data_IF_030466310211
#
_entry.id   IF_030466310211
#
_cell.length_a   1.000
_cell.length_b   1.000
_cell.length_c   1.000
_cell.angle_alpha   90.00
_cell.angle_beta   90.00
_cell.angle_gamma   90.00
#
_symmetry.space_group_name_H-M   'P 1'
#
loop_
_entity.id
_entity.type
_entity.pdbx_description
1 polymer ?
#
# COMPACT_ATOMS: atom_id res chain seq x y z
N UNK A 1 0.30 -6.84 -3.57
CA UNK A 1 0.03 -5.10 -4.28
C UNK A 1 1.13 -4.12 -5.12
N UNK A 2 2.17 -4.64 -4.70
CA UNK A 2 3.41 -4.74 -5.39
C UNK A 2 3.80 -5.35 -7.23
N UNK A 3 2.59 -6.39 -6.71
CA UNK A 3 2.50 -7.45 -7.41
C UNK A 3 2.11 -6.89 -8.59
N UNK A 4 1.00 -6.10 -8.82
CA UNK A 4 0.45 -5.87 -10.02
C UNK A 4 1.19 -5.15 -10.60
N UNK A 5 2.02 -4.08 -10.69
CA UNK A 5 3.31 -3.84 -11.51
C UNK A 5 4.25 -4.60 -12.05
N UNK A 6 4.90 -5.59 -10.83
CA UNK A 6 5.32 -6.45 -11.11
C UNK A 6 4.92 -7.62 -11.95
N UNK A 7 3.46 -8.05 -12.10
CA UNK A 7 3.28 -8.40 -13.22
C UNK A 7 2.98 -8.29 -14.93
N UNK A 8 3.16 -6.31 -14.75
CA UNK A 8 3.11 -5.93 -16.16
C UNK A 8 4.39 -5.67 -16.37
N UNK A 9 5.38 -5.91 -15.39
CA UNK A 9 6.79 -5.45 -15.70
C UNK A 9 7.32 -7.04 -16.10
N UNK A 10 6.55 -8.43 -15.76
CA UNK A 10 7.15 -9.26 -15.87
C UNK A 10 6.82 -9.68 -17.41
N UNK A 11 5.50 -9.56 -17.93
CA UNK A 11 4.78 -9.12 -18.92
C UNK A 11 6.43 -8.07 -20.18
N UNK A 12 6.77 -7.00 -19.79
CA UNK A 12 7.54 -6.56 -20.38
C UNK A 12 9.02 -7.61 -20.46
N UNK A 13 9.45 -8.25 -19.49
CA UNK A 13 10.48 -9.41 -19.95
C UNK A 13 10.63 -10.32 -20.36
N UNK A 14 9.22 -11.22 -20.40
CA UNK A 14 9.18 -12.46 -21.25
C UNK A 14 9.05 -12.00 -22.43
N UNK A 15 8.87 -10.76 -23.50
CA UNK A 15 8.78 -10.28 -24.57
C UNK A 15 10.04 -9.83 -24.74
N UNK A 16 10.89 -9.77 -23.84
CA UNK A 16 12.34 -9.09 -24.16
C UNK A 16 13.32 -10.49 -24.35
N UNK A 17 13.25 -11.65 -23.86
CA UNK A 17 14.08 -13.02 -24.19
C UNK A 17 13.73 -13.70 -25.42
N UNK A 18 12.10 -14.21 -26.12
CA UNK A 18 12.29 -14.67 -27.19
C UNK A 18 11.13 -13.97 -27.90
N UNK A 19 10.69 -13.86 -30.08
CA UNK A 19 9.34 -13.36 -30.14
C UNK A 19 8.28 -13.65 -29.85
N UNK A 20 7.66 -13.18 -30.65
CA UNK A 20 5.52 -12.31 -30.46
C UNK A 20 4.98 -13.76 -29.62
N UNK A 21 5.35 -15.21 -30.23
CA UNK A 21 5.08 -16.53 -29.74
C UNK A 21 4.93 -16.52 -27.91
N UNK A 22 6.10 -16.01 -27.21
CA UNK A 22 6.06 -16.05 -26.37
C UNK A 22 4.65 -15.07 -24.91
N UNK A 23 4.18 -14.34 -25.58
CA UNK A 23 2.92 -13.19 -25.33
C UNK A 23 1.58 -14.47 -24.62
N UNK A 24 1.77 -15.57 -25.79
CA UNK A 24 0.59 -15.98 -25.98
C UNK A 24 0.60 -17.73 -25.05
N UNK A 25 2.49 -17.78 -24.88
CA UNK A 25 2.62 -18.85 -24.47
C UNK A 25 2.68 -18.85 -22.78
N UNK A 26 2.80 -17.76 -21.96
CA UNK A 26 3.10 -16.79 -21.07
C UNK A 26 1.63 -16.27 -20.50
N UNK A 27 0.44 -16.01 -21.36
CA UNK A 27 -1.00 -15.80 -21.05
C UNK A 27 -1.76 -16.66 -20.22
N UNK A 28 -1.45 -17.86 -19.76
CA UNK A 28 -2.13 -18.33 -18.56
C UNK A 28 -1.60 -18.41 -17.31
N UNK A 29 -0.01 -18.03 -17.11
CA UNK A 29 0.55 -17.53 -16.12
C UNK A 29 0.18 -16.16 -15.47
N UNK A 30 0.18 -15.42 -16.69
CA UNK A 30 -0.26 -13.84 -16.40
C UNK A 30 -1.67 -13.92 -16.03
N UNK A 31 -2.47 -14.44 -17.21
CA UNK A 31 -4.27 -14.82 -16.46
C UNK A 31 -4.25 -15.00 -15.33
N UNK A 32 -3.36 -16.38 -14.53
CA UNK A 32 -3.56 -16.25 -13.30
C UNK A 32 -3.00 -15.50 -12.21
N UNK A 33 -1.67 -14.54 -12.79
CA UNK A 33 -0.97 -13.75 -11.47
C UNK A 33 -2.04 -12.44 -11.57
N UNK A 34 -2.47 -11.91 -13.16
CA UNK A 34 -3.49 -10.92 -13.15
C UNK A 34 -4.69 -11.45 -12.30
N UNK A 35 -5.77 -12.67 -12.53
CA UNK A 35 -6.53 -13.11 -12.01
C UNK A 35 -6.60 -13.31 -10.20
N UNK A 36 -5.19 -13.43 -9.92
CA UNK A 36 -5.26 -13.23 -8.64
C UNK A 36 -4.99 -11.66 -8.00
N UNK A 37 -4.43 -11.28 -8.60
CA UNK A 37 -4.51 -9.68 -8.57
C UNK A 37 -6.01 -9.14 -8.96
N UNK A 38 -6.50 -9.39 -9.90
CA UNK A 38 -7.95 -9.13 -10.01
C UNK A 38 -8.96 -9.75 -9.32
N UNK A 39 -8.82 -11.16 -8.68
CA UNK A 39 -9.19 -11.84 -7.83
C UNK A 39 -9.19 -10.39 -6.25
N UNK A 40 -8.35 -10.57 -5.70
CA UNK A 40 -7.67 -9.45 -4.96
C UNK A 40 -8.48 -8.41 -4.40
N UNK A 41 -8.38 -7.51 -5.64
CA UNK A 41 -8.07 -6.48 -6.37
C UNK A 41 -10.27 -5.91 -6.48
N UNK A 42 -10.87 -7.26 -6.96
CA UNK A 42 -12.22 -7.06 -7.03
C UNK A 42 -13.15 -7.50 -5.88
N UNK A 43 -12.32 -8.45 -4.79
CA UNK A 43 -13.25 -8.70 -3.92
C UNK A 43 -12.76 -8.16 -2.73
N UNK A 44 -11.92 -7.30 -2.86
CA UNK A 44 -11.76 -5.95 -2.61
C UNK A 44 -11.93 -5.00 -2.25
N UNK A 45 -12.55 -4.37 -4.04
CA UNK A 45 -13.37 -3.50 -3.96
C UNK A 45 -14.94 -3.70 -4.20
N UNK A 46 -15.32 -4.84 -4.12
CA UNK A 46 -16.99 -5.37 -3.95
C UNK A 46 -17.42 -5.24 -2.85
N UNK A 47 -16.34 -5.88 -2.04
CA UNK A 47 -16.99 -6.83 -0.68
C UNK A 47 -16.26 -5.49 0.85
N UNK A 48 -15.73 -4.50 0.69
CA UNK A 48 -15.38 -3.65 1.53
C UNK A 48 -16.23 -2.31 1.35
N UNK A 49 -17.16 -1.88 1.77
CA UNK A 49 -18.15 -0.55 2.23
C UNK A 49 -17.34 0.54 3.12
N UNK A 50 -16.92 -0.47 4.01
CA UNK A 50 -15.66 0.47 4.80
C UNK A 50 -14.64 0.98 4.76
N UNK A 51 -14.08 0.44 3.36
CA UNK A 51 -13.00 0.92 3.42
C UNK A 51 -12.93 1.26 2.03
N UNK A 52 -11.87 2.45 1.70
CA UNK A 52 -11.49 2.92 0.03
C UNK A 52 -10.30 2.36 0.08
N UNK A 53 -9.75 1.57 -0.68
CA UNK A 53 -8.61 1.77 -1.60
C UNK A 53 -8.71 1.88 -2.82
N UNK A 54 -8.09 2.85 -3.34
CA UNK A 54 -7.63 3.04 -4.92
C UNK A 54 -6.11 2.63 -5.28
N UNK A 55 -6.56 1.91 -6.21
CA UNK A 55 -5.64 1.16 -6.99
C UNK A 55 -5.05 2.27 -8.48
N UNK A 56 -4.36 2.94 -8.76
CA UNK A 56 -3.93 3.56 -10.32
C UNK A 56 -3.15 3.06 -10.70
N UNK A 57 -3.22 2.69 -11.87
CA UNK A 57 -1.46 2.27 -12.56
C UNK A 57 -1.93 3.19 -13.79
N UNK A 58 -0.57 3.13 -14.35
CA UNK A 58 -0.84 4.17 -16.01
C UNK A 58 0.10 3.59 -16.48
N UNK A 59 0.63 3.91 -17.80
CA UNK A 59 1.53 3.80 -18.85
C UNK A 59 1.64 5.29 -19.46
N UNK A 60 2.93 6.32 -19.24
CA UNK A 60 2.85 7.00 -20.13
C UNK A 60 4.05 7.34 -21.01
N UNK A 61 3.97 7.50 -22.01
CA UNK A 61 5.06 7.10 -23.16
C UNK A 61 4.68 8.09 -24.31
N UNK A 62 5.96 8.72 -25.11
CA UNK A 62 6.09 9.75 -26.47
C UNK A 62 5.29 9.67 -27.15
N UNK A 63 4.09 10.55 -27.62
CA UNK A 63 4.09 10.32 -28.66
C UNK A 63 4.59 9.74 -30.32
N UNK A 64 5.48 9.14 -30.02
CA UNK A 64 6.36 8.60 -31.06
C UNK A 64 6.03 7.00 -30.88
N UNK A 65 5.59 6.47 -30.02
CA UNK A 65 5.31 5.27 -29.50
C UNK A 65 3.99 4.95 -29.82
N UNK A 66 2.92 3.90 -30.32
CA UNK A 66 1.60 3.54 -29.90
C UNK A 66 2.15 2.06 -29.19
N UNK A 67 1.04 1.47 -28.37
CA UNK A 67 0.99 0.22 -27.99
C UNK A 67 0.89 -1.07 -28.88
N UNK A 68 0.88 -1.95 -28.78
CA UNK A 68 0.54 -3.42 -29.10
C UNK A 68 -0.90 -3.24 -28.94
N UNK A 69 -1.86 -3.15 -29.70
CA UNK A 69 -3.05 -3.46 -29.45
C UNK A 69 -3.60 -5.16 -28.15
N UNK A 70 -2.86 -5.85 -28.26
CA UNK A 70 -3.39 -7.35 -27.56
C UNK A 70 -2.56 -7.08 -26.35
N UNK A 71 -1.32 -5.67 -26.11
CA UNK A 71 -0.83 -5.36 -24.45
C UNK A 71 -1.94 -4.20 -24.35
N UNK A 72 -2.19 -3.14 -24.88
CA UNK A 72 -3.38 -2.46 -24.89
C UNK A 72 -4.70 -3.32 -23.96
N UNK A 73 -5.53 -4.20 -24.58
CA UNK A 73 -6.48 -5.08 -24.04
C UNK A 73 -5.96 -5.87 -22.89
N UNK A 74 -4.77 -6.66 -22.96
CA UNK A 74 -4.66 -6.81 -21.46
C UNK A 74 -4.33 -6.01 -20.39
N UNK A 75 -4.22 -4.92 -20.83
CA UNK A 75 -3.68 -3.56 -19.99
C UNK A 75 -5.51 -3.35 -19.35
N UNK A 76 -6.30 -2.59 -20.23
CA UNK A 76 -7.79 -2.37 -20.35
C UNK A 76 -8.14 -3.55 -18.92
N UNK A 77 -8.57 -4.76 -19.50
CA UNK A 77 -9.04 -5.84 -19.22
C UNK A 77 -8.82 -6.27 -17.66
N UNK A 78 -7.18 -6.13 -17.61
CA UNK A 78 -6.57 -6.72 -16.20
C UNK A 78 -6.27 -5.50 -15.37
N UNK A 79 -5.34 -4.44 -15.92
CA UNK A 79 -5.34 -3.48 -14.61
C UNK A 79 -5.73 -2.57 -14.97
N UNK A 80 -7.35 -2.37 -15.55
CA UNK A 80 -8.20 -0.88 -15.92
C UNK A 80 -7.41 0.12 -15.96
N UNK A 81 -6.65 0.45 -17.31
CA UNK A 81 -5.35 1.31 -17.39
C UNK A 81 -5.34 1.33 -18.80
N UNK A 82 -5.51 2.00 -19.47
CA UNK A 82 -4.73 2.65 -20.45
C UNK A 82 -3.49 3.09 -20.51
N UNK A 83 -2.75 3.61 -21.55
CA UNK A 83 -1.54 4.12 -22.16
C UNK A 83 -2.40 5.54 -22.27
N UNK A 84 -1.27 6.28 -21.73
CA UNK A 84 -1.30 8.13 -22.01
C UNK A 84 -0.29 8.52 -22.89
N UNK A 85 0.26 9.09 -24.08
CA UNK A 85 0.96 9.69 -24.60
C UNK A 85 0.92 10.94 -23.76
N UNK A 86 2.40 11.82 -24.08
CA UNK A 86 3.12 13.14 -23.39
C UNK A 86 3.97 12.90 -24.04
N UNK A 87 3.83 14.45 -24.55
CA UNK A 87 4.66 14.72 -25.01
C UNK A 87 6.31 15.21 -23.86
N UNK A 88 7.33 14.73 -23.56
CA UNK A 88 8.23 14.44 -22.15
C UNK A 88 9.05 15.66 -22.85
N UNK A 89 9.44 16.41 -24.55
CA UNK A 89 9.98 16.97 -24.57
C UNK A 89 9.72 18.54 -23.95
N UNK A 90 8.45 18.69 -23.35
CA UNK A 90 7.95 19.62 -22.36
C UNK A 90 7.87 19.18 -20.71
N UNK A 91 8.80 19.14 -20.09
CA UNK A 91 8.89 18.39 -18.75
C UNK A 91 8.01 18.92 -18.10
N UNK A 92 7.98 20.29 -17.72
CA UNK A 92 6.48 20.68 -17.24
C UNK A 92 5.47 20.57 -17.05
N UNK A 93 4.94 20.12 -18.38
CA UNK A 93 3.74 20.17 -18.88
C UNK A 93 3.67 18.54 -18.27
N UNK A 94 4.54 17.84 -18.67
CA UNK A 94 4.31 15.97 -18.73
C UNK A 94 3.79 16.21 -16.80
N UNK A 95 5.07 16.77 -16.14
CA UNK A 95 4.63 16.66 -14.91
C UNK A 95 3.52 16.76 -14.53
N UNK A 96 2.76 18.08 -14.68
CA UNK A 96 1.80 18.53 -14.24
C UNK A 96 0.52 16.86 -15.38
N UNK A 97 0.66 16.80 -16.24
CA UNK A 97 -0.27 15.69 -16.66
C UNK A 97 -0.29 14.52 -15.82
N UNK A 98 1.13 13.92 -15.45
CA UNK A 98 1.51 12.84 -14.79
C UNK A 98 0.96 13.07 -12.93
N UNK A 99 0.72 14.41 -12.56
CA UNK A 99 0.64 14.71 -11.17
C UNK A 99 -0.80 15.00 -11.31
N UNK A 100 -1.65 15.57 -12.33
CA UNK A 100 -2.89 15.77 -12.16
C UNK A 100 -3.80 14.55 -12.25
N UNK A 101 -3.40 13.52 -13.18
CA UNK A 101 -3.87 12.43 -13.09
C UNK A 101 -3.67 11.64 -11.92
N UNK A 102 -2.68 11.55 -11.07
CA UNK A 102 -2.67 10.86 -10.03
C UNK A 102 -3.02 11.57 -8.78
N UNK A 103 -3.64 12.80 -8.54
CA UNK A 103 -4.65 13.55 -7.90
C UNK A 103 -5.72 13.25 -8.01
N UNK A 104 -6.24 13.15 -9.27
CA UNK A 104 -7.46 12.47 -9.57
C UNK A 104 -7.56 11.42 -9.00
N UNK A 105 -6.80 10.55 -9.09
CA UNK A 105 -7.29 9.33 -8.79
C UNK A 105 -6.77 8.69 -6.99
N UNK A 106 -6.68 9.78 -6.47
CA UNK A 106 -6.39 9.86 -5.38
C UNK A 106 -6.84 10.28 -4.31
N UNK A 107 -7.95 11.28 -4.66
CA UNK A 107 -8.48 12.36 -3.80
C UNK A 107 -7.60 12.91 -3.47
N UNK A 108 -7.18 13.92 -4.63
CA UNK A 108 -5.57 14.89 -4.20
C UNK A 108 -4.55 14.16 -2.98
N UNK A 109 -5.02 13.39 -2.55
CA UNK A 109 -3.99 12.86 -1.65
C UNK A 109 -2.39 12.75 -2.20
N UNK A 110 -2.38 12.22 -3.49
CA UNK A 110 -0.66 12.13 -4.20
C UNK A 110 -0.86 13.56 -5.41
N UNK A 111 -0.89 14.75 -4.80
CA UNK A 111 -0.26 15.55 -5.95
C UNK A 111 0.85 15.91 -6.65
N UNK A 112 1.84 15.34 -5.92
CA UNK A 112 3.32 15.03 -7.23
C UNK A 112 3.92 14.14 -6.71
N UNK A 113 4.15 13.93 -7.77
CA UNK A 113 4.64 12.34 -8.08
C UNK A 113 6.06 12.36 -8.91
N UNK A 114 6.44 13.64 -9.65
CA UNK A 114 7.03 13.83 -10.48
C UNK A 114 7.48 15.55 -10.64
N UNK A 115 8.60 16.33 -10.61
CA UNK A 115 9.09 17.62 -10.61
C UNK A 115 9.51 17.04 -12.47
N UNK A 116 9.11 18.18 -12.98
CA UNK A 116 9.89 18.38 -14.39
C UNK A 116 11.38 17.85 -14.38
N UNK A 117 12.14 18.48 -13.72
CA UNK A 117 13.74 18.25 -13.60
C UNK A 117 13.72 16.32 -13.77
N UNK A 118 12.47 15.50 -13.19
CA UNK A 118 12.36 14.33 -12.82
C UNK A 118 11.98 13.46 -14.89
N UNK A 119 11.73 14.11 -15.23
CA UNK A 119 11.13 14.07 -16.78
C UNK A 119 11.70 13.82 -18.04
N UNK A 120 13.03 14.39 -17.75
CA UNK A 120 13.98 14.71 -18.86
C UNK A 120 14.86 13.50 -19.29
N UNK A 121 15.04 13.80 -20.80
CA UNK A 121 14.84 12.10 -21.24
C UNK A 121 14.20 11.24 -21.21
N UNK A 122 13.38 11.42 -20.92
CA UNK A 122 12.23 10.05 -20.23
C UNK A 122 10.86 9.98 -22.39
N UNK A 123 10.98 8.69 -22.29
CA UNK A 123 10.53 8.14 -23.06
C UNK A 123 9.28 7.57 -22.64
N UNK A 124 9.48 6.14 -21.62
CA UNK A 124 8.28 5.69 -20.93
C UNK A 124 8.67 5.93 -19.17
N UNK A 125 6.92 5.99 -18.81
CA UNK A 125 7.25 6.01 -17.16
C UNK A 125 6.08 4.82 -16.67
N UNK A 126 6.22 4.35 -16.06
CA UNK A 126 5.38 3.33 -15.33
C UNK A 126 4.85 3.80 -14.18
N UNK A 127 3.48 4.10 -13.76
CA UNK A 127 3.34 5.21 -12.41
C UNK A 127 2.33 4.20 -12.08
N UNK A 128 2.46 3.53 -10.31
CA UNK A 128 1.50 3.50 -9.37
C UNK A 128 1.37 3.91 -8.15
N UNK A 129 -0.22 4.58 -8.24
CA UNK A 129 -0.76 5.21 -6.92
C UNK A 129 -1.30 4.38 -6.48
N UNK A 130 -1.33 4.30 -5.01
CA UNK A 130 -2.08 3.82 -4.42
C UNK A 130 -2.56 4.65 -3.16
N UNK A 131 -3.82 4.72 -3.02
CA UNK A 131 -4.93 5.71 -1.57
C UNK A 131 -4.90 4.07 -1.15
N UNK A 132 -5.44 4.42 0.54
CA UNK A 132 -6.36 3.42 1.09
C UNK A 132 -6.33 4.29 2.21
N UNK A 133 -7.98 4.27 2.45
CA UNK A 133 -8.90 4.86 3.85
C UNK A 133 -9.90 3.87 4.18
N UNK A 134 -9.67 3.25 5.81
CA UNK A 134 -10.51 2.36 5.89
C UNK A 134 -11.59 2.76 7.50
N UNK A 135 -12.59 2.57 7.27
CA UNK A 135 -13.47 2.93 8.52
C UNK A 135 -13.23 1.47 9.54
N UNK A 136 -13.07 1.73 10.76
CA UNK A 136 -13.03 1.09 11.49
C UNK A 136 -14.00 -0.27 12.15
N UNK A 137 -14.26 -1.28 12.00
CA UNK A 137 -15.53 -2.03 12.77
C UNK A 137 -15.81 -1.20 14.22
N UNK A 138 -15.19 -0.90 14.78
CA UNK A 138 -15.54 -0.28 16.48
C UNK A 138 -14.11 1.02 15.73
N UNK A 139 -14.97 1.97 16.30
CA UNK A 139 -14.49 3.45 15.69
C UNK A 139 -13.97 3.56 17.31
N UNK A 140 -12.91 4.56 17.05
CA UNK A 140 -12.45 6.13 18.14
C UNK A 140 -13.33 6.72 18.44
N UNK A 141 -13.76 7.30 19.95
CA UNK A 141 -14.74 9.18 19.76
C UNK A 141 -13.42 9.95 19.82
N UNK A 142 -13.29 10.63 18.90
CA UNK A 142 -13.02 12.39 18.75
C UNK A 142 -12.44 13.31 19.94
N UNK A 143 -13.76 12.77 21.02
CA UNK A 143 -13.49 13.70 22.28
C UNK A 143 -12.29 12.97 22.85
N UNK A 144 -12.15 11.87 22.76
CA UNK A 144 -10.69 11.06 23.80
C UNK A 144 -9.89 10.95 23.00
N UNK A 145 -9.56 12.00 21.41
CA UNK A 145 -8.46 12.24 21.20
C UNK A 145 -7.85 13.25 21.80
N UNK A 146 -6.71 13.05 22.48
CA UNK A 146 -5.54 14.25 23.19
C UNK A 146 -4.39 14.03 22.76
N UNK A 147 -3.63 15.76 23.00
CA UNK A 147 -2.27 15.24 22.60
C UNK A 147 -1.27 14.72 23.90
N UNK A 148 -0.86 13.76 23.45
CA UNK A 148 0.34 13.07 24.14
C UNK A 148 1.26 12.94 23.56
N UNK A 149 2.39 12.57 24.11
CA UNK A 149 3.96 12.38 23.72
C UNK A 149 4.05 11.09 23.33
N UNK A 150 4.61 11.30 22.17
CA UNK A 150 5.27 10.09 21.27
C UNK A 150 6.72 10.11 21.28
N UNK A 151 7.52 8.92 22.02
CA UNK A 151 8.97 9.23 21.78
C UNK A 151 9.35 8.70 20.54
N UNK A 152 10.47 9.41 20.15
CA UNK A 152 10.97 9.20 18.13
C UNK A 152 12.14 8.11 18.80
N UNK A 153 12.80 8.41 19.55
CA UNK A 153 14.04 7.51 20.54
C UNK A 153 13.65 7.90 21.82
N UNK A 154 15.13 7.25 22.46
CA UNK A 154 14.82 7.17 23.78
C UNK A 154 15.10 8.67 24.77
N UNK A 155 15.56 9.76 23.66
CA UNK A 155 15.65 10.79 24.51
C UNK A 155 14.62 11.64 23.76
N UNK A 156 14.31 11.42 22.90
CA UNK A 156 13.36 12.73 22.28
C UNK A 156 12.14 12.05 21.96
N UNK A 157 11.12 12.96 22.04
CA UNK A 157 9.65 13.03 21.79
C UNK A 157 8.95 14.28 21.62
N UNK A 158 7.51 14.18 20.87
CA UNK A 158 6.91 15.10 20.17
C UNK A 158 4.88 15.08 20.91
N UNK A 159 4.41 15.83 20.84
CA UNK A 159 3.27 15.46 21.10
C UNK A 159 2.54 15.74 19.69
N UNK A 160 1.86 14.06 19.65
CA UNK A 160 0.96 14.18 18.27
C UNK A 160 -0.71 13.48 19.08
N UNK A 161 -1.48 13.83 18.13
CA UNK A 161 -3.11 13.89 18.45
C UNK A 161 -3.55 11.67 18.82
N UNK A 162 -3.39 12.08 19.76
CA UNK A 162 -3.18 9.92 20.37
C UNK A 162 -4.93 9.94 20.67
N UNK A 163 -5.61 9.04 19.77
CA UNK A 163 -6.89 8.31 19.80
C UNK A 163 -7.04 7.67 20.87
N UNK A 164 -8.02 7.50 21.55
CA UNK A 164 -8.50 6.63 22.60
C UNK A 164 -9.48 5.38 22.65
N UNK A 165 -9.47 4.56 22.89
CA UNK A 165 -10.24 3.38 22.95
C UNK A 165 -10.59 2.35 23.49
N UNK A 166 -11.08 1.71 24.39
CA UNK A 166 -11.65 1.27 25.78
C UNK A 166 -12.49 -0.26 24.62
N UNK A 167 -11.94 -1.25 24.72
CA UNK A 167 -12.87 -2.42 24.51
C UNK A 167 -12.07 -3.97 24.16
N UNK A 168 -13.25 -4.81 23.83
CA UNK A 168 -12.55 -6.37 23.45
C UNK A 168 -11.49 -6.55 22.14
N UNK A 169 -10.25 -6.12 22.31
CA UNK A 169 -9.40 -6.72 21.35
C UNK A 169 -8.66 -8.06 21.09
N UNK A 170 -8.05 -8.47 19.81
CA UNK A 170 -7.06 -9.77 20.01
C UNK A 170 -5.60 -8.79 19.54
N UNK A 171 -5.04 -9.59 20.53
CA UNK A 171 -3.83 -8.96 21.06
C UNK A 171 -2.88 -9.89 21.41
N UNK A 172 -1.68 -9.85 21.73
CA UNK A 172 -0.70 -10.87 22.30
C UNK A 172 0.74 -10.32 22.35
N UNK A 173 1.45 -11.46 22.20
CA UNK A 173 3.05 -10.67 21.80
C UNK A 173 3.62 -11.90 21.64
N UNK A 174 4.36 -11.54 20.62
CA UNK A 174 5.59 -12.17 19.29
C UNK A 174 7.09 -12.00 20.05
N UNK A 175 6.88 -13.39 20.82
CA UNK A 175 8.29 -13.01 21.72
C UNK A 175 9.43 -13.67 20.67
N UNK A 176 9.47 -14.20 19.50
CA UNK A 176 10.90 -14.20 18.57
C UNK A 176 11.03 -12.57 18.34
N UNK A 177 10.25 -11.28 18.49
CA UNK A 177 10.36 -10.10 18.02
C UNK A 177 10.37 -9.60 18.91
N UNK A 178 10.40 -10.05 20.52
CA UNK A 178 10.50 -9.16 21.75
C UNK A 178 9.04 -8.15 21.64
N UNK A 179 8.30 -8.16 20.89
CA UNK A 179 7.30 -7.53 20.80
C UNK A 179 5.81 -7.86 21.15
N UNK A 180 5.11 -6.62 21.51
CA UNK A 180 3.41 -7.05 21.42
C UNK A 180 2.70 -6.82 19.93
N UNK A 181 1.92 -7.35 19.52
CA UNK A 181 0.86 -6.77 18.91
C UNK A 181 -0.67 -6.97 19.25
N UNK A 182 -1.61 -5.81 18.40
CA UNK A 182 -3.04 -5.70 18.67
C UNK A 182 -3.19 -5.70 16.88
N UNK A 183 -4.60 -5.95 17.05
CA UNK A 183 -5.21 -6.35 15.72
C UNK A 183 -6.72 -5.18 15.96
N UNK A 184 -6.86 -4.24 14.97
CA UNK A 184 -8.02 -3.44 14.46
C UNK A 184 -8.65 -3.92 13.24
N UNK A 185 -9.88 -4.57 13.36
CA UNK A 185 -10.62 -4.49 12.09
C UNK A 185 -11.38 -3.49 11.40
N UNK A 186 -11.25 -3.36 10.14
CA UNK A 186 -11.87 -2.51 9.44
C UNK A 186 -13.51 -3.15 9.40
N UNK A 187 -14.45 -2.08 9.19
CA UNK A 187 -15.59 -2.55 8.92
C UNK A 187 -16.16 -3.34 7.32
N UNK A 188 -16.52 -4.15 7.87
CA UNK A 188 -16.98 -5.46 6.40
C UNK A 188 -18.41 -6.15 6.51
N UNK A 189 -19.14 -6.05 5.28
CA UNK A 189 -20.07 -6.44 4.96
C UNK A 189 -20.46 -7.94 4.64
N UNK A 190 -19.26 -8.68 4.93
CA UNK A 190 -18.80 -10.20 4.17
C UNK A 190 -18.06 -10.58 5.77
N UNK A 191 -18.52 -11.50 6.05
CA UNK A 191 -17.64 -11.89 7.43
C UNK A 191 -16.69 -12.61 7.17
N UNK A 192 -17.05 -13.34 5.69
CA UNK A 192 -15.66 -13.85 5.24
C UNK A 192 -14.72 -13.69 4.50
N UNK A 193 -14.48 -11.96 4.31
CA UNK A 193 -13.85 -11.30 4.00
C UNK A 193 -13.60 -10.01 4.91
N UNK A 194 -12.74 -9.74 5.52
CA UNK A 194 -12.28 -9.00 6.58
C UNK A 194 -11.26 -8.69 6.22
N UNK A 195 -10.61 -7.25 6.78
CA UNK A 195 -9.53 -6.72 6.38
C UNK A 195 -9.10 -6.15 7.97
N UNK A 196 -7.73 -6.17 8.48
CA UNK A 196 -7.44 -5.61 9.88
C UNK A 196 -6.05 -4.78 9.38
N UNK A 197 -5.92 -4.07 10.61
CA UNK A 197 -4.80 -3.58 10.79
C UNK A 197 -4.07 -4.29 12.10
N UNK A 198 -2.97 -4.90 11.82
CA UNK A 198 -1.77 -4.89 12.87
C UNK A 198 -1.18 -3.96 13.27
N UNK A 199 -1.24 -3.74 14.42
CA UNK A 199 0.14 -2.87 14.78
C UNK A 199 0.78 -3.85 15.44
N UNK A 200 2.49 -3.96 15.11
CA UNK A 200 3.89 -4.49 16.02
C UNK A 200 4.09 -3.59 16.45
N UNK A 201 4.24 -3.28 17.70
CA UNK A 201 4.72 -2.38 18.92
C UNK A 201 6.17 -3.29 19.88
N UNK A 202 7.19 -3.06 19.34
CA UNK A 202 9.01 -3.40 20.03
C UNK A 202 8.99 -3.11 21.22
N UNK A 203 8.93 -4.36 22.27
CA UNK A 203 8.89 -3.89 23.80
C UNK A 203 10.27 -2.67 23.96
N UNK A 204 11.10 -2.51 23.27
CA UNK A 204 12.09 -1.31 23.55
C UNK A 204 12.03 -0.59 22.19
N UNK A 205 12.22 0.40 22.37
CA UNK A 205 11.83 1.27 21.39
C UNK A 205 12.76 1.35 20.10
N UNK A 206 14.30 0.78 20.45
CA UNK A 206 15.57 0.41 19.03
C UNK A 206 15.42 -0.80 18.95
N UNK A 207 14.71 -1.70 19.10
CA UNK A 207 14.54 -2.95 18.49
C UNK A 207 13.43 -3.58 17.20
N UNK A 208 13.13 -1.82 16.79
CA UNK A 208 12.40 -1.72 15.82
C UNK A 208 12.74 -2.68 14.13
N UNK A 209 14.03 -2.43 14.08
CA UNK A 209 15.02 -2.68 12.89
C UNK A 209 15.09 -4.18 13.35
N UNK A 210 14.98 -4.77 14.36
CA UNK A 210 15.45 -6.29 14.30
C UNK A 210 14.00 -6.76 13.93
N UNK A 211 12.96 -6.58 13.62
CA UNK A 211 11.82 -6.68 13.57
C UNK A 211 11.50 -6.87 11.57
N UNK A 212 12.10 -5.01 11.32
CA UNK A 212 12.37 -4.85 9.82
C UNK A 212 12.89 -6.34 9.11
N UNK A 213 13.86 -7.05 9.66
CA UNK A 213 14.65 -7.89 8.66
C UNK A 213 13.92 -9.43 8.52
N UNK A 214 12.78 -9.50 9.38
CA UNK A 214 11.85 -10.87 9.54
C UNK A 214 11.21 -10.93 9.56
N UNK A 215 10.31 -9.49 9.01
CA UNK A 215 8.64 -9.17 9.17
C UNK A 215 7.98 -10.03 8.18
N UNK A 216 9.05 -10.74 7.03
CA UNK A 216 7.65 -10.83 6.13
C UNK A 216 7.60 -12.99 6.50
N UNK A 217 8.14 -13.39 7.65
CA UNK A 217 8.01 -14.54 7.96
C UNK A 217 7.13 -14.45 9.03
N UNK A 218 6.37 -13.50 9.56
CA UNK A 218 5.53 -13.35 10.44
C UNK A 218 3.76 -13.41 9.49
N UNK A 219 2.92 -14.77 9.82
CA UNK A 219 1.79 -15.06 9.50
C UNK A 219 1.19 -14.44 10.73
N UNK A 220 0.52 -13.01 9.89
CA UNK A 220 -0.60 -12.48 10.81
C UNK A 220 -1.83 -12.75 11.11
N UNK A 221 -2.33 -13.88 10.05
CA UNK A 221 -3.47 -14.67 10.25
C UNK A 221 -3.58 -15.93 11.84
N UNK A 222 -2.49 -16.19 12.04
CA UNK A 222 -1.47 -17.49 13.16
C UNK A 222 -0.53 -16.54 13.93
N UNK A 223 -1.07 -15.50 14.26
CA UNK A 223 -0.25 -14.68 15.49
C UNK A 223 -0.58 -15.84 16.83
N UNK A 224 0.06 -15.86 17.85
CA UNK A 224 -0.31 -16.13 19.08
C UNK A 224 -1.40 -15.10 20.21
N UNK A 225 -2.31 -15.14 19.92
CA UNK A 225 -2.91 -13.63 20.87
C UNK A 225 -4.16 -14.33 21.27
N UNK A 226 -4.98 -13.82 22.05
CA UNK A 226 -6.30 -14.08 22.69
C UNK A 226 -7.23 -12.55 22.40
N UNK A 227 -8.26 -12.73 22.91
CA UNK A 227 -9.16 -11.58 22.99
C UNK A 227 -9.36 -11.12 24.76
N UNK A 228 -9.01 -9.94 24.99
CA UNK A 228 -8.81 -9.46 26.33
C UNK A 228 -9.62 -7.64 26.15
N UNK A 229 -10.24 -7.50 27.34
CA UNK A 229 -10.50 -5.71 27.45
C UNK A 229 -9.27 -5.07 27.56
N UNK A 230 -9.06 -4.03 26.69
CA UNK A 230 -8.14 -3.21 26.45
C UNK A 230 -8.28 -1.90 26.63
N UNK A 231 -7.24 -1.09 26.87
CA UNK A 231 -7.29 0.33 27.14
C UNK A 231 -6.27 0.74 25.89
N UNK A 232 -6.71 0.98 25.18
CA UNK A 232 -5.74 1.14 23.21
C UNK A 232 -5.65 2.99 23.18
N UNK A 233 -4.35 3.21 23.43
CA UNK A 233 -3.70 4.51 22.83
C UNK A 233 -2.97 4.37 21.90
N UNK A 234 -3.65 4.94 20.43
CA UNK A 234 -2.93 5.41 19.35
C UNK A 234 -2.39 6.03 18.43
N UNK A 235 -2.03 7.00 18.25
CA UNK A 235 -1.52 8.19 17.50
C UNK A 235 -2.55 8.39 15.92
N UNK A 236 -2.58 9.20 15.77
CA UNK A 236 -3.21 9.31 14.73
C UNK A 236 -2.12 9.46 13.58
N UNK A 237 -2.45 8.91 12.46
CA UNK A 237 -1.04 9.55 11.57
C UNK A 237 -1.52 9.15 9.81
N UNK A 238 -0.83 9.77 9.12
CA UNK A 238 -0.83 9.95 7.40
C UNK A 238 0.75 8.90 7.41
N UNK A 239 0.93 8.43 6.53
CA UNK A 239 1.82 8.04 6.04
C UNK A 239 2.18 7.77 4.37
N UNK A 240 2.91 9.05 3.93
CA UNK A 240 2.99 8.65 2.39
C UNK A 240 4.21 7.88 2.17
N UNK A 241 4.71 7.24 0.95
CA UNK A 241 5.97 6.81 0.54
C UNK A 241 5.88 6.24 -1.02
N UNK A 242 7.00 6.65 -1.30
CA UNK A 242 7.61 6.57 -2.84
C UNK A 242 8.68 5.74 -3.22
N UNK A 243 8.65 4.98 -4.02
CA UNK A 243 9.65 4.38 -4.50
C UNK A 243 9.74 4.43 -5.88
N UNK A 244 11.20 4.64 -6.55
CA UNK A 244 11.51 4.32 -7.58
C UNK A 244 12.18 2.95 -7.70
N UNK A 245 11.26 1.87 -8.48
CA UNK A 245 11.65 0.62 -8.06
C UNK A 245 12.86 0.02 -9.57
N UNK A 246 12.91 1.25 -10.32
CA UNK A 246 14.02 0.82 -11.32
C UNK A 246 15.30 -0.19 -10.60
N UNK A 247 15.82 0.89 -9.69
CA UNK A 247 17.72 0.38 -9.03
C UNK A 247 16.57 -0.82 -8.14
N UNK A 248 15.99 -0.94 -7.81
CA UNK A 248 15.07 -2.19 -6.67
C UNK A 248 15.27 -3.32 -8.35
N UNK A 249 14.37 -3.30 -9.08
CA UNK A 249 14.09 -4.48 -10.20
C UNK A 249 15.51 -4.48 -11.01
N UNK A 250 16.56 -3.82 -10.83
CA UNK A 250 17.81 -4.15 -11.21
C UNK A 250 18.42 -5.25 -10.66
N UNK A 251 18.43 -5.17 -9.38
CA UNK A 251 18.75 -5.92 -8.28
C UNK A 251 18.16 -7.28 -8.07
N UNK A 252 16.80 -7.36 -8.89
CA UNK A 252 16.13 -8.45 -8.86
C UNK A 252 16.21 -9.25 -9.69
N UNK A 253 17.03 -8.92 -10.89
CA UNK A 253 17.41 -9.45 -11.85
C UNK A 253 16.89 -9.08 -13.45
N UNK A 254 16.21 -7.72 -13.47
CA UNK A 254 15.22 -7.02 -14.27
C UNK A 254 16.12 -6.06 -14.95
N UNK A 255 16.93 -6.37 -15.61
CA UNK A 255 17.98 -4.79 -16.38
C UNK A 255 17.73 -5.08 -17.71
N UNK A 256 17.10 -5.82 -18.61
CA UNK A 256 16.97 -5.74 -20.24
C UNK A 256 16.37 -3.93 -20.44
N UNK A 257 15.28 -4.87 -19.76
CA UNK A 257 13.96 -3.20 -19.94
C UNK A 257 14.82 -1.86 -19.78
N UNK A 258 15.84 -1.44 -19.17
CA UNK A 258 16.32 -0.40 -19.06
C UNK A 258 17.86 0.24 -19.65
N UNK A 259 17.79 -0.72 -20.38
CA UNK A 259 18.85 -0.34 -21.57
C UNK A 259 18.52 0.00 -22.62
N UNK A 260 19.49 1.72 -23.44
CA UNK A 260 18.56 1.94 -24.89
C UNK A 260 18.78 0.73 -25.71
N UNK A 261 19.22 -0.04 -25.87
CA UNK A 261 18.88 -1.44 -27.04
C UNK A 261 17.57 -2.31 -26.19
N UNK A 262 17.28 -1.69 -25.26
CA UNK A 262 15.74 -2.81 -25.02
C UNK A 262 14.53 -2.40 -26.15
N UNK A 263 14.34 -3.75 -26.60
CA UNK A 263 13.54 -3.97 -27.78
C UNK A 263 11.96 -4.84 -26.87
N UNK A 264 11.25 -3.48 -27.08
CA UNK A 264 10.10 -4.44 -26.29
C UNK A 264 8.78 -4.51 -27.45
N UNK A 265 8.86 -5.64 -28.33
CA UNK A 265 8.19 -5.48 -29.55
C UNK A 265 6.93 -5.92 -29.33
N UNK A 266 6.34 -6.62 -27.99
CA UNK A 266 4.95 -7.29 -27.51
C UNK A 266 4.11 -5.60 -26.33
N UNK A 267 4.70 -4.65 -26.44
CA UNK A 267 4.17 -3.66 -25.57
C UNK A 267 4.24 -3.10 -26.68
N UNK A 268 5.35 -2.50 -27.42
CA UNK A 268 5.28 -1.11 -28.08
C UNK A 268 5.08 -1.29 -29.55
N UNK A 269 4.31 -0.98 -30.45
CA UNK A 269 4.99 -0.25 -32.06
C UNK A 269 6.00 0.70 -32.41
N UNK A 270 6.85 0.39 -32.81
CA UNK A 270 8.24 1.12 -33.04
C UNK A 270 9.70 0.42 -32.86
N UNK A 271 10.60 1.82 -32.50
CA UNK A 271 12.03 1.49 -32.98
C UNK A 271 12.00 1.12 -31.05
N UNK A 272 13.39 0.36 -30.90
CA UNK A 272 13.78 -0.09 -29.56
C UNK A 272 13.28 1.50 -28.49
N UNK A 273 12.92 1.14 -27.33
CA UNK A 273 12.67 1.77 -26.47
C UNK A 273 12.70 1.28 -24.86
N UNK A 274 13.35 1.87 -24.14
CA UNK A 274 13.76 1.53 -22.73
C UNK A 274 12.59 2.16 -21.81
N UNK A 275 12.24 1.29 -20.59
CA UNK A 275 11.66 1.99 -19.57
C UNK A 275 12.39 2.91 -18.94
N UNK A 276 12.27 4.14 -18.60
CA UNK A 276 12.85 5.05 -18.23
C UNK A 276 13.06 5.05 -16.10
N UNK A 277 11.54 5.15 -16.45
CA UNK A 277 11.34 5.27 -14.88
C UNK A 277 9.92 4.14 -14.83
N UNK A 278 10.36 3.77 -13.25
CA UNK A 278 9.15 2.55 -12.70
C UNK A 278 8.96 3.16 -11.28
N UNK A 279 7.69 3.81 -11.02
CA UNK A 279 7.43 5.02 -9.89
C UNK A 279 6.26 3.95 -9.47
N UNK A 280 6.35 3.89 -7.67
CA UNK A 280 5.09 3.71 -6.92
C UNK A 280 5.08 4.83 -5.47
N UNK A 281 3.86 5.64 -5.67
CA UNK A 281 3.59 6.07 -4.44
C UNK A 281 2.38 5.70 -4.04
N UNK A 282 1.88 5.21 -2.65
CA UNK A 282 1.15 5.06 -1.54
C UNK A 282 0.88 6.15 -0.79
N UNK A 283 -0.08 6.04 -0.46
CA UNK A 283 -0.47 7.18 0.84
C UNK A 283 -1.54 6.35 1.46
N UNK A 284 -1.61 5.89 2.91
CA UNK A 284 -2.30 6.30 4.05
C UNK A 284 -2.75 6.88 5.05
N UNK A 285 -3.67 7.10 5.70
CA UNK A 285 -4.10 8.33 6.33
C UNK A 285 -5.19 6.77 7.83
N UNK A 286 -4.62 7.19 8.94
CA UNK A 286 -5.33 6.57 9.88
C UNK A 286 -5.78 7.46 10.86
N UNK A 287 -7.02 7.40 11.05
CA UNK A 287 -8.17 8.80 12.30
C UNK A 287 -8.89 7.59 12.56
N UNK A 288 -9.69 8.73 13.55
CA UNK A 288 -10.61 8.19 14.56
C UNK A 288 -11.81 7.06 13.29
N UNK A 289 -11.98 7.61 12.25
CA UNK A 289 -13.48 7.65 11.54
C UNK A 289 -13.88 6.01 10.76
N UNK A 290 -15.01 5.73 10.78
CA UNK A 290 -16.10 5.10 10.63
C UNK A 290 -17.36 5.37 10.55
N UNK A 291 -18.47 5.28 9.82
CA UNK A 291 -19.51 6.03 9.25
C UNK A 291 -20.48 6.03 10.86
N UNK A 292 -20.81 7.51 10.66
CA UNK A 292 -21.54 8.18 11.75
C UNK A 292 -22.48 7.81 12.20
N UNK A 293 -22.67 6.85 13.50
CA UNK A 293 -23.84 6.45 14.36
C UNK A 293 -23.24 5.92 15.74
N UNK A 294 -24.30 6.17 16.56
CA UNK A 294 -23.88 5.98 17.99
C UNK A 294 -22.59 5.42 18.41
N UNK A 295 -22.57 6.69 19.25
CA UNK A 295 -22.47 7.05 20.82
C UNK A 295 -23.44 6.49 21.42
N UNK A 296 -23.69 4.93 21.94
CA UNK A 296 -24.32 4.66 22.53
C UNK A 296 -23.41 3.67 23.65
N UNK A 297 -23.23 4.91 24.85
CA UNK A 297 -23.03 4.55 26.27
C UNK A 297 -23.37 2.46 26.48
N UNK A 298 -22.90 2.68 26.37
CA UNK A 298 -23.01 0.40 27.27
C UNK A 298 -21.95 0.60 27.95
N UNK A 299 -21.57 1.24 29.29
CA UNK A 299 -21.27 0.53 30.49
C UNK A 299 -21.78 -0.52 30.78
N UNK A 300 -20.89 -1.67 29.45
CA UNK A 300 -20.64 -2.69 29.88
C UNK A 300 -20.32 -3.30 31.41
N UNK A 301 -20.41 -3.42 32.41
CA UNK A 301 -19.78 -3.63 33.42
C UNK A 301 -18.82 -4.97 33.53
N UNK A 302 -17.89 -4.18 33.23
CA UNK A 302 -16.56 -5.62 32.91
C UNK A 302 -15.51 -5.16 34.38
N UNK A 303 -15.15 -6.10 35.01
CA UNK A 303 -14.45 -6.83 35.88
C UNK A 303 -13.36 -5.67 37.08
N UNK A 304 -13.92 -6.17 37.98
CA UNK A 304 -12.95 -5.04 39.42
C UNK A 304 -11.29 -5.14 38.96
N UNK A 305 -10.84 -5.49 37.80
CA UNK A 305 -9.21 -5.42 37.38
C UNK A 305 -9.45 -4.17 36.61
N UNK A 306 -7.85 -3.50 36.83
CA UNK A 306 -7.59 -2.62 35.97
C UNK A 306 -7.14 -3.01 34.31
N UNK A 307 -8.23 -2.36 33.48
CA UNK A 307 -7.91 -2.80 32.21
C UNK A 307 -6.15 -2.65 31.46
N UNK A 308 -5.92 -3.71 30.85
CA UNK A 308 -4.82 -3.41 30.31
C UNK A 308 -4.07 -2.36 29.44
N UNK A 309 -3.60 -1.66 30.14
CA UNK A 309 -3.27 -1.02 28.64
C UNK A 309 -2.22 -0.87 27.49
N UNK A 310 -3.03 -0.80 26.11
CA UNK A 310 -1.91 -0.96 25.11
C UNK A 310 -1.55 0.52 24.39
N UNK A 311 -0.29 1.17 24.85
CA UNK A 311 0.32 2.56 24.62
C UNK A 311 1.21 2.42 23.33
N UNK A 312 0.72 2.78 22.51
CA UNK A 312 1.57 2.80 21.11
C UNK A 312 2.21 4.47 20.93
N UNK A 313 3.15 4.64 21.78
CA UNK A 313 3.68 6.11 21.84
C UNK A 313 5.29 5.67 22.10
N UNK A 314 5.76 5.19 20.84
CA UNK A 314 7.53 4.50 20.71
C UNK A 314 6.69 3.93 18.74
N UNK A 315 8.03 4.43 17.89
CA UNK A 315 7.96 3.48 16.51
C UNK A 315 7.24 2.01 16.49
N UNK A 316 6.89 1.52 15.84
CA UNK A 316 6.18 0.87 15.66
C UNK A 316 5.84 0.34 14.09
N UNK A 317 4.92 -1.14 13.69
CA UNK A 317 4.81 -1.17 12.66
C UNK A 317 3.36 -1.15 12.30
N UNK A 318 2.78 -1.02 10.52
CA UNK A 318 1.58 -0.85 11.12
C UNK A 318 0.97 -1.79 9.38
N UNK A 319 0.94 -2.99 9.50
CA UNK A 319 0.35 -3.96 8.53
C UNK A 319 -1.24 -3.76 8.03
N UNK A 320 -1.95 -3.90 6.70
CA UNK A 320 -3.04 -3.84 6.72
C UNK A 320 -2.74 -5.49 6.05
N UNK A 321 -3.73 -6.60 6.46
CA UNK A 321 -3.54 -7.27 6.12
C UNK A 321 -5.23 -8.48 5.90
N UNK A 322 -5.03 -8.94 4.75
CA UNK A 322 -6.53 -9.50 4.46
C UNK A 322 -7.00 -11.08 5.12
N UNK A 323 -7.83 -11.13 6.37
CA UNK A 323 -7.30 -12.19 7.09
C UNK A 323 -7.93 -13.52 6.22
N UNK A 324 -9.08 -13.71 5.33
CA UNK A 324 -9.01 -14.50 4.36
C UNK A 324 -7.69 -15.13 3.99
N UNK A 325 -6.82 -14.49 3.46
CA UNK A 325 -5.82 -15.11 2.14
C UNK A 325 -4.70 -14.68 2.89
N UNK A 326 -4.53 -13.57 4.14
CA UNK A 326 -3.02 -13.71 4.92
C UNK A 326 -2.60 -12.49 3.82
N UNK A 327 -2.93 -12.20 3.24
CA UNK A 327 -2.17 -11.48 2.20
C UNK A 327 -1.95 -9.42 3.00
N UNK A 328 -0.92 -9.84 2.80
CA UNK A 328 -0.57 -7.93 3.60
C UNK A 328 -0.61 -7.13 2.38
N UNK A 329 -1.55 -5.91 2.37
CA UNK A 329 -2.03 -4.73 1.38
C UNK A 329 -1.30 -4.16 1.37
N UNK A 330 -0.70 -3.40 2.95
CA UNK A 330 -0.05 -2.04 3.14
C UNK A 330 0.96 -2.40 4.39
N UNK A 331 2.24 -1.89 4.23
CA UNK A 331 3.02 -1.81 5.30
C UNK A 331 3.82 -0.60 5.84
N UNK A 332 3.37 -0.09 6.98
CA UNK A 332 4.19 1.32 7.35
C UNK A 332 5.32 0.79 8.42
N UNK A 333 6.28 1.69 8.59
CA UNK A 333 6.74 2.03 9.65
C UNK A 333 6.59 3.78 10.01
N UNK A 334 5.77 3.57 11.32
CA UNK A 334 5.94 4.81 11.89
C UNK A 334 6.66 5.44 12.79
N UNK A 335 7.70 5.86 12.63
CA UNK A 335 8.73 7.21 13.57
C UNK A 335 8.69 8.25 14.28
N UNK A 336 7.49 8.85 13.53
CA UNK A 336 7.22 10.53 13.91
C UNK A 336 6.22 10.66 13.38
N UNK A 337 4.35 10.03 13.52
CA UNK A 337 3.13 10.62 13.45
C UNK A 337 3.18 12.30 13.27
N UNK A 338 2.63 12.72 12.45
CA UNK A 338 2.51 14.29 12.10
C UNK A 338 1.35 14.40 13.22
N UNK A 339 1.30 15.72 13.76
CA UNK A 339 0.66 16.22 14.76
C UNK A 339 -0.61 16.77 14.56
#
# INVERSE_FOLDING_TARGET
MIIQLFSALLLAVSVTNTQAQCVQSNEPALKAVSDGANRFANNFFKNVKGAELRLANKIFTTNKYELQPEFEDIMIKHFKSKTQPVDFDKPENAAKIINNWSANKTNNRITEIFKADDLRDVSVVLVNAVYFKGKWANKFNPEFTKLAPFYTDEKNWKNVSMMQRHGSFYWGRIREFSAQFIELPYESENPEETLSMFVILPDEINELSKIENDIEKINFTQLPGHRSYVSLSMPKFESESFFDLKSTLQKMGITEIFKNTADLPGILKGPPIKVNKIVQKSYIEVNEEGSEAAATTGLDLISVSAPLEFLINTPFIAKIVSKTTGTVIFSARITSPEA
#
